data_IF_898120508819
#
_entry.id   IF_898120508819
#
_cell.length_a   1.000
_cell.length_b   1.000
_cell.length_c   1.000
_cell.angle_alpha   90.00
_cell.angle_beta   90.00
_cell.angle_gamma   90.00
#
_symmetry.space_group_name_H-M   'P 1'
#
loop_
_entity.id
_entity.type
_entity.pdbx_description
1 polymer ?
#
# COMPACT_ATOMS: atom_id res chain seq x y z
N UNK A 1 -21.10 4.72 -24.39
CA UNK A 1 -19.86 4.76 -24.30
C UNK A 1 -19.68 3.27 -23.17
N UNK A 2 -18.78 2.60 -23.69
CA UNK A 2 -18.42 1.82 -22.92
C UNK A 2 -17.19 2.33 -21.68
N UNK A 3 -17.39 2.25 -20.90
CA UNK A 3 -16.63 2.68 -19.84
C UNK A 3 -15.26 1.59 -19.86
N UNK A 4 -13.88 2.31 -20.59
CA UNK A 4 -13.13 1.10 -20.60
C UNK A 4 -12.81 0.60 -19.14
N UNK A 5 -12.96 -0.23 -18.23
CA UNK A 5 -12.79 -1.03 -16.84
C UNK A 5 -11.62 -1.20 -16.72
N UNK A 6 -10.64 -0.07 -16.82
CA UNK A 6 -9.33 -0.18 -16.25
C UNK A 6 -9.04 -0.45 -15.10
N UNK A 7 -8.89 -1.58 -15.11
CA UNK A 7 -8.48 -1.69 -13.20
C UNK A 7 -8.17 -0.38 -12.32
N UNK A 8 -8.50 -0.07 -11.24
CA UNK A 8 -8.55 0.92 -10.54
C UNK A 8 -7.02 1.16 -10.26
N UNK A 9 -6.21 1.79 -10.46
CA UNK A 9 -5.02 2.16 -10.40
C UNK A 9 -4.33 1.65 -9.09
N UNK A 10 -2.97 1.17 -8.74
CA UNK A 10 -2.86 0.97 -7.15
C UNK A 10 -2.54 1.95 -6.52
N UNK A 11 -2.40 3.26 -6.64
CA UNK A 11 -2.56 4.48 -6.07
C UNK A 11 -4.15 4.50 -5.10
N UNK A 12 -5.08 4.93 -6.40
CA UNK A 12 -6.53 4.44 -5.86
C UNK A 12 -7.14 3.55 -5.42
N UNK A 13 -6.66 2.16 -5.37
CA UNK A 13 -6.66 0.86 -4.50
C UNK A 13 -6.35 1.00 -2.94
N UNK A 14 -4.90 1.68 -3.01
CA UNK A 14 -4.52 1.72 -1.48
C UNK A 14 -5.31 3.43 -0.87
N UNK A 15 -5.75 4.13 -1.69
CA UNK A 15 -6.56 5.29 -1.20
C UNK A 15 -7.54 4.82 -0.62
N UNK A 16 -8.37 3.64 -1.14
CA UNK A 16 -9.82 3.14 -0.72
C UNK A 16 -9.68 2.20 0.53
N UNK A 17 -7.86 1.40 0.47
CA UNK A 17 -7.70 0.80 1.53
C UNK A 17 -7.49 1.66 2.88
N UNK A 18 -6.74 2.71 2.81
CA UNK A 18 -6.44 3.44 3.56
C UNK A 18 -7.73 4.30 4.28
N UNK A 19 -9.11 4.74 3.44
CA UNK A 19 -10.41 4.72 4.02
C UNK A 19 -11.38 3.56 4.43
N UNK A 20 -10.80 2.20 4.46
CA UNK A 20 -11.59 1.44 5.18
C UNK A 20 -11.67 1.30 6.56
N UNK A 21 -10.57 2.31 7.15
CA UNK A 21 -11.03 2.89 8.92
C UNK A 21 -11.59 4.15 9.03
N UNK A 22 -12.50 4.69 7.83
CA UNK A 22 -12.54 6.56 8.26
C UNK A 22 -14.20 6.25 7.41
N UNK A 23 -14.94 5.12 6.80
CA UNK A 23 -16.20 5.43 6.61
C UNK A 23 -16.18 4.63 4.86
N UNK A 24 -16.94 5.11 3.87
CA UNK A 24 -17.40 4.65 2.51
C UNK A 24 -16.01 4.64 1.63
N UNK A 25 -15.59 3.02 1.78
CA UNK A 25 -14.94 2.02 0.98
C UNK A 25 -15.34 0.98 0.15
N UNK A 26 -14.66 0.71 -1.03
CA UNK A 26 -15.08 -0.76 -1.39
C UNK A 26 -14.08 -2.03 -0.55
N UNK A 27 -15.42 -2.68 0.13
CA UNK A 27 -14.64 -3.70 0.81
C UNK A 27 -14.15 -4.98 0.48
N UNK A 28 -14.14 -5.39 -0.99
CA UNK A 28 -13.94 -6.11 -1.51
C UNK A 28 -12.14 -5.53 -2.60
N UNK A 29 -12.43 -4.54 -2.88
CA UNK A 29 -11.06 -3.99 -3.51
C UNK A 29 -10.27 -3.65 -1.73
N UNK A 30 -10.59 -3.31 -0.67
CA UNK A 30 -9.84 -3.44 0.69
C UNK A 30 -9.35 -4.79 1.21
N UNK A 31 -10.35 -5.76 0.47
CA UNK A 31 -9.59 -7.38 0.84
C UNK A 31 -8.82 -7.61 0.21
N UNK A 32 -9.18 -7.45 -0.98
CA UNK A 32 -7.47 -7.88 -2.36
C UNK A 32 -6.29 -7.18 -1.44
N UNK A 33 -6.63 -5.98 -1.56
CA UNK A 33 -5.13 -5.39 -0.91
C UNK A 33 -4.78 -5.54 0.35
N UNK A 34 -5.96 -6.13 1.59
CA UNK A 34 -5.33 -7.06 3.12
C UNK A 34 -4.60 -7.83 2.64
N UNK A 35 -5.26 -9.13 1.37
CA UNK A 35 -4.53 -10.43 1.36
C UNK A 35 -3.06 -10.15 0.66
N UNK A 36 -2.95 -9.31 -0.15
CA UNK A 36 -1.64 -8.82 -0.94
C UNK A 36 -0.73 -8.53 0.01
N UNK A 37 -1.23 -7.26 1.18
CA UNK A 37 -0.46 -6.94 2.02
C UNK A 37 -0.31 -7.86 3.46
N UNK A 38 -0.95 -8.96 3.54
CA UNK A 38 -0.13 -9.92 4.41
C UNK A 38 0.88 -10.53 3.69
N UNK A 39 0.49 -10.91 2.15
CA UNK A 39 2.03 -11.91 1.91
C UNK A 39 3.29 -11.05 1.80
N UNK A 40 3.23 -9.85 1.62
CA UNK A 40 4.47 -8.71 1.92
C UNK A 40 5.19 -9.16 2.87
N UNK A 41 6.64 -8.84 2.77
CA UNK A 41 7.62 -8.83 3.97
C UNK A 41 7.01 -7.66 4.68
N UNK A 42 7.70 -8.13 5.96
CA UNK A 42 7.17 -7.12 7.66
C UNK A 42 7.54 -5.52 7.63
N UNK A 43 8.57 -5.53 6.96
CA UNK A 43 9.10 -4.34 6.67
C UNK A 43 8.23 -3.14 5.62
N UNK A 44 7.80 -4.21 4.81
CA UNK A 44 6.93 -3.24 3.55
C UNK A 44 5.58 -3.19 4.24
N UNK A 45 5.28 -3.83 4.87
CA UNK A 45 3.79 -4.09 5.71
C UNK A 45 3.85 -3.32 6.38
N UNK A 46 4.70 -2.98 7.48
CA UNK A 46 4.76 -1.52 8.34
C UNK A 46 4.51 -0.24 7.49
N UNK A 47 5.30 0.06 6.47
CA UNK A 47 5.64 1.11 5.87
C UNK A 47 3.80 1.34 5.19
N UNK A 48 3.48 0.43 4.49
CA UNK A 48 2.24 0.92 4.04
C UNK A 48 1.47 1.20 4.86
N UNK A 49 1.42 0.52 5.92
CA UNK A 49 0.15 0.34 6.94
C UNK A 49 0.46 1.84 7.71
N UNK A 50 1.72 1.99 8.38
CA UNK A 50 2.19 3.30 8.72
C UNK A 50 1.43 4.81 7.60
N UNK A 51 1.89 4.43 6.67
CA UNK A 51 1.29 5.42 5.70
C UNK A 51 -0.24 5.62 5.02
N UNK A 52 -0.34 4.52 4.87
CA UNK A 52 -1.85 4.59 4.34
C UNK A 52 -3.10 4.63 5.30
N UNK A 53 -2.63 3.80 6.41
CA UNK A 53 -4.02 3.74 6.98
C UNK A 53 -3.87 4.66 8.77
N UNK A 54 -2.38 4.92 9.33
CA UNK A 54 -1.92 5.44 10.21
C UNK A 54 -2.00 7.19 9.87
N UNK A 55 -1.82 7.36 8.32
CA UNK A 55 -1.34 8.51 7.84
C UNK A 55 -0.02 8.93 8.60
N UNK A 56 0.56 8.24 9.16
CA UNK A 56 2.11 8.68 9.51
C UNK A 56 2.56 9.67 9.00
N UNK A 57 3.26 10.59 9.42
CA UNK A 57 4.18 11.31 8.91
C UNK A 57 5.46 10.81 8.99
N UNK A 58 6.32 11.26 7.45
CA UNK A 58 7.77 10.56 7.70
C UNK A 58 8.54 10.08 8.32
N UNK A 59 8.64 10.93 9.10
CA UNK A 59 9.47 11.02 10.47
C UNK A 59 9.04 10.04 11.40
N UNK A 60 7.73 10.16 11.48
CA UNK A 60 7.39 8.91 12.33
C UNK A 60 7.78 7.14 11.98
N UNK A 61 7.46 6.96 10.59
CA UNK A 61 7.74 6.08 9.90
C UNK A 61 8.82 5.50 9.74
N UNK A 62 10.07 7.06 9.25
CA UNK A 62 11.95 6.90 9.93
C UNK A 62 12.31 6.29 10.96
N UNK A 63 11.32 6.92 12.03
CA UNK A 63 11.92 6.14 13.72
C UNK A 63 11.97 5.52 14.19
N UNK A 64 9.86 4.41 13.53
CA UNK A 64 10.13 3.31 13.94
C UNK A 64 10.61 1.83 12.83
N UNK A 65 10.55 2.38 11.77
CA UNK A 65 11.37 1.37 10.77
C UNK A 65 12.97 1.70 10.95
N UNK A 66 13.83 2.11 11.91
CA UNK A 66 14.98 2.74 11.76
C UNK A 66 15.25 3.00 10.27
N UNK A 67 15.04 3.87 9.78
CA UNK A 67 14.93 4.03 8.27
C UNK A 67 16.28 5.41 8.71
N UNK A 68 17.01 5.94 7.58
CA UNK A 68 17.76 6.70 8.08
C UNK A 68 16.99 8.27 7.60
N UNK A 69 17.16 9.23 8.62
CA UNK A 69 15.99 9.92 8.84
C UNK A 69 16.87 11.23 7.25
N UNK A 70 17.95 11.41 6.74
CA UNK A 70 18.59 11.42 5.29
C UNK A 70 19.67 10.46 5.04
N UNK A 71 19.45 10.42 3.71
CA UNK A 71 19.11 11.60 2.56
C UNK A 71 17.10 11.31 2.53
N UNK A 72 16.29 12.23 1.89
CA UNK A 72 15.10 12.03 1.78
C UNK A 72 14.32 11.02 0.80
N UNK A 73 15.48 10.70 -0.06
CA UNK A 73 15.26 9.65 -1.05
C UNK A 73 15.14 8.29 -0.47
N UNK A 74 15.67 7.96 0.52
CA UNK A 74 15.53 6.41 1.18
C UNK A 74 14.64 6.25 1.58
N UNK A 75 13.44 7.07 2.13
CA UNK A 75 12.41 6.92 2.54
C UNK A 75 10.84 6.45 1.41
N UNK A 76 11.83 7.74 0.34
CA UNK A 76 10.91 7.23 -0.90
C UNK A 76 10.68 5.78 -1.39
N UNK A 77 12.04 5.88 -1.81
CA UNK A 77 12.74 4.51 -1.99
C UNK A 77 12.13 3.43 -1.82
N UNK A 78 12.00 3.06 -0.31
CA UNK A 78 11.35 2.35 0.63
C UNK A 78 9.77 2.33 0.39
N UNK A 79 8.83 3.04 0.14
CA UNK A 79 7.60 3.44 0.08
C UNK A 79 7.62 2.67 -1.26
N UNK A 80 8.73 3.42 -2.30
CA UNK A 80 8.48 2.61 -3.99
C UNK A 80 8.68 1.05 -3.40
N UNK A 81 9.61 0.68 -3.12
CA UNK A 81 10.10 -0.69 -3.32
C UNK A 81 8.69 -1.33 -2.56
N UNK A 82 8.12 -0.97 -1.21
CA UNK A 82 6.59 -1.31 -0.73
C UNK A 82 5.54 -1.14 -1.63
N UNK A 83 5.51 -0.42 -2.36
CA UNK A 83 4.36 -0.70 -3.46
C UNK A 83 4.47 -1.16 -4.67
N UNK A 84 5.88 -1.39 -5.15
CA UNK A 84 5.97 -2.25 -6.27
C UNK A 84 5.57 -3.85 -5.87
N UNK A 85 5.91 -3.87 -4.39
CA UNK A 85 5.67 -5.14 -4.02
C UNK A 85 4.29 -5.62 -3.49
N UNK A 86 3.88 -4.42 -2.90
CA UNK A 86 2.42 -4.73 -3.30
C UNK A 86 1.71 -5.25 -4.67
N UNK A 87 2.02 -4.30 -5.74
CA UNK A 87 1.66 -4.08 -7.33
C UNK A 87 1.74 -6.01 -7.59
N UNK A 88 3.26 -6.30 -6.85
CA UNK A 88 3.34 -7.48 -7.69
C UNK A 88 2.47 -8.63 -6.66
N UNK A 89 2.20 -8.50 -5.46
CA UNK A 89 1.29 -8.91 -5.15
C UNK A 89 -0.08 -9.68 -5.28
N UNK A 90 -0.44 -8.04 -5.61
CA UNK A 90 -1.72 -8.21 -6.70
C UNK A 90 -1.98 -8.61 -7.53
N UNK A 91 -0.85 -8.81 -8.39
CA UNK A 91 -0.84 -9.53 -9.95
C UNK A 91 -0.70 -10.63 -9.73
N UNK A 92 0.30 -11.10 -9.02
CA UNK A 92 0.25 -13.00 -8.37
C UNK A 92 -0.90 -13.95 -8.20
N UNK A 93 -1.47 -12.43 -7.18
CA UNK A 93 -3.10 -12.96 -6.66
C UNK A 93 -4.16 -13.33 -7.66
N UNK A 94 -3.69 -12.40 -8.74
CA UNK A 94 -4.85 -12.55 -10.20
C UNK A 94 -4.59 -13.86 -10.99
N UNK A 95 -3.03 -14.47 -11.16
CA UNK A 95 -2.48 -15.76 -11.93
C UNK A 95 -3.17 -16.88 -10.85
N UNK A 96 -4.16 -17.17 -10.16
CA UNK A 96 -4.19 -18.07 -8.93
C UNK A 96 -5.20 -17.93 -8.71
N UNK A 97 -6.30 -17.93 -10.11
CA UNK A 97 -7.42 -17.97 -10.16
C UNK A 97 -7.66 -19.22 -11.03
#
# INVERSE_FOLDING_TARGET
MKHDEQPPSLDERLRNWGRSNRGAYDPSDAERVTRAWRTLQPRHREVLRMVYLWHASREVVCRRLKIVRHPRHLFDLELCVARSALARALEEGKFTQ
#
